data_IF_771168360802
#
_entry.id   IF_771168360802
#
_cell.length_a   1.000
_cell.length_b   1.000
_cell.length_c   1.000
_cell.angle_alpha   90.00
_cell.angle_beta   90.00
_cell.angle_gamma   90.00
#
_symmetry.space_group_name_H-M   'P 1'
#
loop_
_entity.id
_entity.type
_entity.pdbx_description
1 polymer ?
#
# COMPACT_ATOMS: atom_id res chain seq x y z
N UNK A 1 -0.33 -8.28 25.59
CA UNK A 1 0.02 -9.15 24.03
C UNK A 1 0.30 -8.41 23.35
N UNK A 2 2.17 -9.35 22.89
CA UNK A 2 2.61 -8.82 21.55
C UNK A 2 1.21 -8.82 20.11
N UNK A 3 1.61 -8.28 19.18
CA UNK A 3 0.67 -7.86 18.40
C UNK A 3 1.46 -8.93 17.35
N UNK A 4 1.26 -9.54 16.29
CA UNK A 4 2.35 -9.70 14.97
C UNK A 4 1.52 -9.10 13.69
N UNK A 5 2.71 -8.24 13.29
CA UNK A 5 2.49 -7.34 11.83
C UNK A 5 3.23 -8.08 10.79
N UNK A 6 2.90 -8.51 9.93
CA UNK A 6 3.65 -8.62 8.51
C UNK A 6 3.00 -7.48 7.31
N UNK A 7 4.34 -7.28 6.80
CA UNK A 7 4.03 -5.63 5.83
C UNK A 7 4.72 -6.31 4.74
N UNK A 8 3.93 -6.10 3.45
CA UNK A 8 4.29 -6.31 2.14
C UNK A 8 4.39 -5.36 1.31
N UNK A 9 5.58 -4.81 0.82
CA UNK A 9 5.90 -3.56 0.63
C UNK A 9 6.44 -2.71 1.46
N UNK A 10 7.36 -3.15 1.63
CA UNK A 10 8.14 -2.22 2.89
C UNK A 10 8.94 -1.36 2.29
N UNK A 11 8.22 -0.42 1.26
CA UNK A 11 8.95 0.59 1.12
C UNK A 11 8.56 1.81 2.09
N UNK A 12 8.49 3.18 1.53
CA UNK A 12 7.99 3.96 2.34
C UNK A 12 7.58 4.18 3.76
N UNK A 13 6.07 4.02 3.38
CA UNK A 13 5.27 3.76 3.99
C UNK A 13 5.42 2.86 4.94
N UNK A 14 5.45 1.48 4.24
CA UNK A 14 5.34 -0.10 5.39
C UNK A 14 6.80 0.30 5.64
N UNK A 15 7.18 1.05 5.83
CA UNK A 15 9.08 0.75 6.56
C UNK A 15 8.54 1.92 7.76
N UNK A 16 7.82 2.55 7.94
CA UNK A 16 7.36 4.02 8.77
C UNK A 16 6.67 3.02 9.66
N UNK A 17 5.33 1.83 9.09
CA UNK A 17 4.71 1.55 10.05
C UNK A 17 5.21 0.61 10.56
N UNK A 18 6.13 -0.20 9.84
CA UNK A 18 6.59 -1.55 10.51
C UNK A 18 7.96 -0.42 11.67
N UNK A 19 7.93 0.57 11.47
CA UNK A 19 9.40 1.20 12.86
C UNK A 19 8.05 1.60 13.91
N UNK A 20 7.42 1.91 14.02
CA UNK A 20 5.82 2.38 14.92
C UNK A 20 6.09 1.28 15.74
N UNK A 21 5.16 0.23 14.65
CA UNK A 21 4.83 -1.00 15.53
C UNK A 21 6.27 -1.45 15.97
N UNK A 22 7.40 -1.85 15.69
CA UNK A 22 8.35 -2.52 16.85
C UNK A 22 8.81 -1.56 17.76
N UNK A 23 8.82 -0.66 17.30
CA UNK A 23 9.33 0.41 18.85
C UNK A 23 7.82 0.07 20.36
N UNK A 24 6.56 -0.21 19.42
CA UNK A 24 5.82 -0.47 20.64
C UNK A 24 5.92 -2.03 21.00
N UNK A 25 6.23 -2.50 20.81
CA UNK A 25 6.91 -3.95 21.60
C UNK A 25 6.19 -4.88 20.32
N UNK A 26 6.05 -4.84 19.49
CA UNK A 26 4.78 -5.74 18.24
C UNK A 26 6.57 -6.71 17.71
N UNK A 27 5.62 -7.89 17.61
CA UNK A 27 6.63 -8.78 16.55
C UNK A 27 6.13 -8.54 15.01
N UNK A 28 7.58 -7.53 14.58
CA UNK A 28 6.75 -7.18 12.95
C UNK A 28 8.12 -8.04 11.72
N UNK A 29 7.53 -8.44 10.57
CA UNK A 29 8.25 -9.10 9.64
C UNK A 29 7.75 -7.99 9.01
N UNK A 30 8.99 -7.54 7.93
CA UNK A 30 8.88 -6.67 6.68
C UNK A 30 9.96 -7.05 5.47
N UNK A 31 8.61 -7.66 4.18
CA UNK A 31 9.19 -7.80 3.11
C UNK A 31 9.24 -6.73 1.81
N UNK A 32 10.49 -6.44 1.16
CA UNK A 32 10.88 -5.41 -0.02
C UNK A 32 11.87 -6.10 -0.55
N UNK A 33 11.41 -5.93 -2.02
CA UNK A 33 12.58 -6.38 -2.75
C UNK A 33 14.30 -5.88 -2.83
N UNK A 34 14.58 -4.33 -2.08
CA UNK A 34 15.65 -3.61 -2.23
C UNK A 34 16.65 -4.09 -0.94
N UNK A 35 17.51 -4.61 -0.96
CA UNK A 35 18.27 -4.62 0.33
C UNK A 35 18.67 -3.24 0.50
N UNK A 36 18.02 -2.74 1.70
CA UNK A 36 18.42 -1.86 2.05
C UNK A 36 18.14 -1.93 3.84
N UNK A 37 18.82 -0.81 4.88
CA UNK A 37 18.75 -1.26 6.22
C UNK A 37 17.20 -1.11 6.33
N UNK A 38 17.15 -2.05 7.65
CA UNK A 38 15.82 -1.77 7.80
C UNK A 38 16.19 -1.15 9.70
N UNK A 39 15.01 -0.49 10.32
CA UNK A 39 15.09 0.18 11.36
C UNK A 39 15.17 -1.46 12.34
N UNK A 40 15.95 -1.23 13.52
CA UNK A 40 15.92 -1.95 14.78
C UNK A 40 14.69 -2.66 14.96
N UNK A 41 14.45 -4.20 15.50
CA UNK A 41 13.66 -4.62 16.26
C UNK A 41 12.14 -5.43 14.82
N UNK A 42 12.69 -5.13 13.53
CA UNK A 42 12.02 -5.82 12.12
C UNK A 42 12.45 -6.78 12.07
N UNK A 43 11.95 -7.76 12.00
CA UNK A 43 12.41 -9.00 11.01
C UNK A 43 12.38 -8.71 9.33
N UNK A 44 13.66 -8.79 8.84
CA UNK A 44 13.26 -7.95 7.41
C UNK A 44 13.41 -9.00 6.35
N UNK A 45 13.00 -9.09 5.31
CA UNK A 45 12.92 -10.13 4.61
C UNK A 45 13.51 -9.30 3.00
N UNK A 46 14.35 -10.24 2.30
CA UNK A 46 14.20 -9.66 1.27
C UNK A 46 14.00 -10.81 -0.17
N UNK A 47 13.35 -9.96 -1.32
CA UNK A 47 12.43 -10.79 -1.69
C UNK A 47 11.40 -10.58 -2.66
N UNK A 48 10.88 -11.23 -4.01
CA UNK A 48 9.16 -10.31 -4.44
C UNK A 48 8.70 -11.58 -3.81
N UNK A 49 7.42 -10.64 -3.78
CA UNK A 49 6.11 -11.23 -2.93
C UNK A 49 5.25 -12.05 -3.76
N UNK A 50 5.96 -11.87 -5.01
CA UNK A 50 5.25 -12.83 -6.54
C UNK A 50 5.78 -14.35 -6.23
N UNK A 51 6.93 -14.51 -5.62
CA UNK A 51 7.58 -15.65 -5.54
C UNK A 51 6.93 -17.20 -3.82
N UNK A 52 6.19 -17.84 -4.37
CA UNK A 52 5.77 -18.19 -3.00
C UNK A 52 7.24 -18.92 -1.96
N UNK A 53 8.25 -19.02 -2.40
CA UNK A 53 9.13 -19.80 -1.42
C UNK A 53 9.63 -18.54 -0.63
N UNK A 54 9.55 -16.73 -0.99
CA UNK A 54 9.50 -15.91 -0.31
C UNK A 54 8.61 -15.53 0.20
N UNK A 55 6.90 -15.65 -0.05
CA UNK A 55 6.02 -15.97 1.02
C UNK A 55 5.85 -16.78 2.26
N UNK A 56 6.73 -17.61 1.91
CA UNK A 56 6.50 -18.89 2.79
C UNK A 56 7.25 -19.08 4.28
N UNK A 57 8.45 -18.01 3.56
CA UNK A 57 9.04 -17.74 5.14
C UNK A 57 8.90 -16.73 5.96
N UNK A 58 7.70 -15.61 5.74
CA UNK A 58 6.69 -15.03 6.78
C UNK A 58 5.78 -15.82 7.44
N UNK A 59 5.70 -15.42 8.89
CA UNK A 59 4.81 -16.09 9.98
C UNK A 59 3.44 -16.39 9.00
N UNK A 60 2.87 -17.22 8.90
CA UNK A 60 1.03 -17.66 8.57
C UNK A 60 0.33 -17.04 10.29
N UNK A 61 -0.74 -17.05 9.73
CA UNK A 61 -1.89 -16.17 10.87
C UNK A 61 -1.05 -15.14 11.50
N UNK A 62 -0.91 -14.41 11.45
CA UNK A 62 -0.39 -13.02 11.60
C UNK A 62 -1.41 -12.25 11.91
N UNK A 63 -1.46 -11.33 12.97
CA UNK A 63 -2.83 -10.67 13.61
C UNK A 63 -2.98 -9.38 12.40
N UNK A 64 -2.13 -9.12 11.75
CA UNK A 64 -2.53 -8.10 10.59
C UNK A 64 -1.08 -8.15 9.26
N UNK A 65 -1.52 -8.48 8.38
CA UNK A 65 -1.02 -7.67 6.87
C UNK A 65 -1.57 -6.22 6.52
N UNK A 66 -0.33 -5.52 6.42
CA UNK A 66 -0.42 -4.28 6.02
C UNK A 66 0.22 -4.93 4.43
N UNK A 67 -0.40 -4.83 3.16
CA UNK A 67 -0.29 -4.78 1.98
C UNK A 67 -0.31 -3.10 1.52
N UNK A 68 1.30 -2.73 1.36
CA UNK A 68 1.00 -1.40 0.88
C UNK A 68 1.92 -1.54 -0.19
N UNK A 69 2.21 -2.31 -1.44
CA UNK A 69 3.48 -2.55 -2.45
C UNK A 69 2.95 -1.35 -3.38
N UNK A 70 4.17 -1.04 -4.35
CA UNK A 70 3.88 0.24 -5.58
C UNK A 70 4.47 -0.91 -6.65
N UNK A 71 3.79 -0.62 -7.99
CA UNK A 71 4.03 -1.34 -8.95
C UNK A 71 5.20 -0.52 -9.63
N UNK A 72 5.79 -1.56 -10.34
CA UNK A 72 7.15 -1.54 -11.31
C UNK A 72 7.19 -0.43 -12.45
N UNK A 73 5.55 -0.28 -12.87
CA UNK A 73 5.19 0.41 -14.10
C UNK A 73 3.94 0.68 -13.97
N UNK A 74 3.77 2.02 -14.46
CA UNK A 74 1.93 2.60 -14.50
C UNK A 74 1.26 1.94 -15.75
N UNK A 75 1.15 0.51 -15.99
CA UNK A 75 0.62 -0.32 -16.51
C UNK A 75 -0.50 -1.19 -16.27
N UNK A 76 -1.55 -1.51 -17.15
CA UNK A 76 -2.84 -2.33 -16.18
C UNK A 76 -2.12 -3.68 -16.00
N UNK A 77 -1.65 -4.21 -16.63
CA UNK A 77 -1.03 -5.58 -16.61
C UNK A 77 0.10 -5.42 -14.95
N UNK A 78 0.88 -4.33 -14.89
CA UNK A 78 1.81 -4.39 -13.44
C UNK A 78 1.10 -3.87 -12.45
N UNK A 79 -0.15 -3.15 -12.66
CA UNK A 79 -1.17 -2.67 -11.43
C UNK A 79 -2.08 -4.18 -11.15
N UNK A 80 -2.27 -4.91 -11.86
CA UNK A 80 -3.05 -6.35 -11.76
C UNK A 80 -2.26 -7.14 -10.94
N UNK A 81 -0.91 -7.29 -11.70
CA UNK A 81 0.18 -8.22 -10.62
C UNK A 81 0.32 -7.60 -9.68
N UNK A 82 0.60 -6.49 -9.21
CA UNK A 82 1.10 -5.85 -7.96
C UNK A 82 0.02 -5.75 -6.46
N UNK A 83 -1.36 -5.83 -7.38
CA UNK A 83 -2.53 -5.27 -6.52
C UNK A 83 -3.58 -6.50 -6.50
N UNK A 84 -3.83 -7.28 -7.22
CA UNK A 84 -4.98 -8.19 -7.23
C UNK A 84 -3.99 -9.92 -7.27
N UNK A 85 -2.95 -10.19 -7.92
CA UNK A 85 -2.42 -11.16 -7.74
C UNK A 85 -1.36 -11.30 -6.92
N UNK A 86 -1.02 -10.60 -6.69
CA UNK A 86 0.28 -10.87 -4.99
C UNK A 86 -0.25 -10.61 -3.96
N UNK A 87 -1.71 -9.95 -3.68
CA UNK A 87 -2.71 -9.68 -2.87
C UNK A 87 -3.29 -11.01 -2.62
N UNK A 88 -4.10 -11.51 -3.48
CA UNK A 88 -4.77 -13.10 -3.77
C UNK A 88 -3.30 -14.36 -3.21
N UNK A 89 -1.99 -14.14 -3.65
CA UNK A 89 -1.50 -15.25 -3.13
C UNK A 89 -0.84 -15.16 -1.66
N UNK A 90 -1.22 -13.37 -1.52
CA UNK A 90 -0.61 -13.47 -0.18
C UNK A 90 -1.48 -13.96 1.12
N UNK A 91 -2.84 -13.73 0.28
CA UNK A 91 -4.16 -14.33 1.60
C UNK A 91 -3.99 -15.89 1.33
N UNK A 92 -3.85 -16.10 0.66
CA UNK A 92 -3.74 -18.03 0.20
C UNK A 92 -2.80 -18.35 0.51
N UNK A 93 -1.41 -17.84 1.34
CA UNK A 93 0.10 -18.37 1.59
C UNK A 93 -0.10 -18.06 3.36
N UNK A 94 -0.74 -16.66 3.46
CA UNK A 94 -0.46 -16.44 4.66
C UNK A 94 -1.44 -16.62 5.43
N UNK A 95 -2.75 -16.46 5.03
CA UNK A 95 -4.01 -16.78 5.70
C UNK A 95 -3.72 -15.45 6.84
N UNK A 96 -3.89 -14.39 6.80
CA UNK A 96 -3.52 -13.21 7.90
C UNK A 96 -4.88 -12.72 8.71
N UNK A 97 -4.96 -13.07 9.95
CA UNK A 97 -6.00 -12.72 10.89
C UNK A 97 -7.38 -11.27 10.15
N UNK A 98 -6.69 -10.32 9.72
CA UNK A 98 -6.67 -9.00 9.27
C UNK A 98 -6.43 -8.44 7.94
N UNK A 99 -6.55 -7.65 7.16
CA UNK A 99 -5.71 -7.31 6.08
C UNK A 99 -6.49 -5.57 6.14
N UNK A 100 -5.11 -5.21 6.13
CA UNK A 100 -5.21 -3.46 5.73
C UNK A 100 -4.52 -3.06 4.23
N UNK A 101 -5.30 -3.23 2.90
CA UNK A 101 -5.11 -2.95 2.24
C UNK A 101 -4.54 -1.20 1.81
N UNK A 102 -3.32 -0.90 1.09
CA UNK A 102 -3.47 0.57 1.32
C UNK A 102 -3.66 0.72 -0.59
N UNK A 103 -4.81 1.29 -0.60
CA UNK A 103 -5.71 1.65 -1.68
C UNK A 103 -5.22 3.62 -2.09
N UNK A 104 -5.91 3.77 -3.03
CA UNK A 104 -5.78 5.04 -3.57
C UNK A 104 -7.16 5.94 -3.95
N UNK A 105 -7.30 7.31 -3.50
CA UNK A 105 -8.30 7.56 -4.28
C UNK A 105 -8.36 7.82 -5.36
N UNK A 106 -7.56 7.15 -6.36
CA UNK A 106 -7.50 7.04 -8.12
C UNK A 106 -8.74 6.31 -8.24
N UNK A 107 -9.51 5.17 -7.26
CA UNK A 107 -10.63 4.56 -7.36
C UNK A 107 -12.11 5.46 -7.95
N UNK A 108 -12.03 6.86 -7.33
CA UNK A 108 -13.15 8.02 -7.44
C UNK A 108 -13.06 8.34 -8.64
N UNK A 109 -14.02 9.13 -9.70
CA UNK A 109 -14.01 9.45 -11.15
C UNK A 109 -14.45 10.81 -10.39
N UNK A 110 -14.86 11.42 -9.83
CA UNK A 110 -15.22 12.57 -9.34
C UNK A 110 -13.74 13.80 -9.34
N UNK A 111 -13.66 14.31 -10.18
CA UNK A 111 -12.24 15.15 -10.78
C UNK A 111 -11.96 16.71 -10.52
N UNK A 112 -13.67 17.34 -10.45
CA UNK A 112 -14.08 18.94 -11.12
C UNK A 112 -14.51 19.47 -9.40
N UNK A 113 -13.64 19.18 -8.44
CA UNK A 113 -13.51 19.82 -6.98
C UNK A 113 -14.77 18.89 -5.85
N UNK A 114 -15.48 17.79 -6.45
CA UNK A 114 -16.49 17.34 -5.49
C UNK A 114 -15.97 16.73 -4.33
N UNK A 115 -16.62 17.21 -3.29
CA UNK A 115 -16.12 16.25 -1.74
C UNK A 115 -16.69 14.44 -2.28
N UNK A 116 -15.82 13.78 -1.42
CA UNK A 116 -15.96 12.37 -1.93
C UNK A 116 -15.32 11.73 -0.18
N UNK A 117 -16.10 10.84 0.27
CA UNK A 117 -15.65 10.38 1.28
C UNK A 117 -15.95 8.60 1.09
N UNK A 118 -15.92 7.48 1.77
CA UNK A 118 -15.98 6.01 1.99
C UNK A 118 -17.16 5.61 1.35
N UNK A 119 -18.31 6.26 1.43
CA UNK A 119 -19.30 6.16 0.79
C UNK A 119 -19.60 6.33 -0.29
N UNK A 120 -18.48 7.25 -0.89
CA UNK A 120 -18.94 7.74 -2.19
C UNK A 120 -18.85 6.73 -3.07
N UNK A 121 -19.30 7.06 -4.47
CA UNK A 121 -19.50 6.01 -5.60
C UNK A 121 -17.89 5.81 -5.88
N UNK A 122 -17.02 4.93 -6.07
CA UNK A 122 -16.14 4.51 -6.32
C UNK A 122 -15.82 3.79 -8.07
N UNK A 123 -16.09 4.60 -9.25
CA UNK A 123 -16.74 5.02 -10.46
C UNK A 123 -15.31 5.00 -12.07
N UNK A 124 -13.93 5.27 -11.04
CA UNK A 124 -13.08 5.58 -12.20
C UNK A 124 -13.13 4.47 -13.36
N UNK A 125 -13.26 5.23 -14.48
CA UNK A 125 -13.07 4.32 -15.90
C UNK A 125 -11.29 4.25 -15.71
N UNK A 126 -10.45 4.95 -15.55
CA UNK A 126 -8.82 4.56 -15.58
C UNK A 126 -8.60 2.95 -14.99
N UNK A 127 -7.79 2.57 -15.47
CA UNK A 127 -7.10 1.29 -15.37
C UNK A 127 -6.93 0.87 -14.15
N UNK A 128 -6.18 2.13 -13.68
CA UNK A 128 -5.23 1.72 -12.53
C UNK A 128 -6.73 2.04 -11.18
N UNK A 129 -7.58 2.44 -11.51
CA UNK A 129 -8.96 2.81 -10.60
C UNK A 129 -9.68 1.12 -10.86
N UNK A 130 -9.71 1.28 -11.90
CA UNK A 130 -10.62 -0.61 -11.81
C UNK A 130 -9.61 -1.29 -11.39
N UNK A 131 -8.56 -1.83 -11.64
CA UNK A 131 -7.75 -2.57 -10.99
C UNK A 131 -7.19 -2.27 -9.43
N UNK A 132 -7.30 -1.51 -8.74
CA UNK A 132 -7.44 -1.02 -7.67
C UNK A 132 -9.00 -1.79 -6.84
N UNK A 133 -10.32 -1.32 -7.26
CA UNK A 133 -11.51 -1.36 -7.07
C UNK A 133 -11.33 -3.12 -6.93
N UNK A 134 -10.81 -3.99 -8.00
CA UNK A 134 -10.73 -5.42 -7.93
C UNK A 134 -9.75 -5.81 -6.80
N UNK A 135 -9.00 -5.49 -6.10
CA UNK A 135 -8.20 -5.86 -5.29
C UNK A 135 -8.98 -4.91 -4.05
N UNK A 136 -9.46 -4.39 -4.01
CA UNK A 136 -10.67 -3.56 -2.42
C UNK A 136 -11.77 -4.78 -2.52
N UNK A 137 -12.23 -5.34 -3.54
CA UNK A 137 -13.20 -6.03 -3.43
C UNK A 137 -12.61 -7.78 -2.63
N UNK A 138 -11.61 -8.09 -3.59
CA UNK A 138 -11.12 -8.94 -3.01
C UNK A 138 -10.64 -8.90 -1.66
N UNK A 139 -9.66 -7.85 -1.16
CA UNK A 139 -9.56 -7.76 0.51
C UNK A 139 -10.98 -7.66 1.35
N UNK A 140 -11.86 -7.37 0.92
CA UNK A 140 -12.87 -6.71 1.66
C UNK A 140 -14.24 -8.22 1.62
N UNK A 141 -13.70 -9.39 0.58
CA UNK A 141 -14.31 -10.63 0.63
C UNK A 141 -14.58 -11.17 2.23
N UNK A 142 -13.16 -11.05 2.73
CA UNK A 142 -13.31 -11.00 4.48
C UNK A 142 -13.71 -10.48 5.09
N UNK A 143 -14.23 -10.69 6.44
CA UNK A 143 -14.52 -9.88 7.58
C UNK A 143 -14.12 -9.40 8.35
N UNK A 144 -13.96 -8.64 8.91
CA UNK A 144 -12.57 -7.07 9.47
C UNK A 144 -11.41 -6.87 8.86
N UNK A 145 -11.31 -7.28 7.18
CA UNK A 145 -10.10 -6.21 6.53
C UNK A 145 -10.52 -5.30 5.85
N UNK A 146 -9.85 -4.24 6.06
CA UNK A 146 -10.66 -2.49 5.48
C UNK A 146 -9.13 -2.21 3.75
N UNK A 147 -9.89 -1.24 3.49
CA UNK A 147 -9.02 -0.60 2.15
C UNK A 147 -8.75 0.60 2.63
N UNK A 148 -7.57 1.16 2.82
CA UNK A 148 -7.82 2.61 3.44
C UNK A 148 -7.07 3.80 1.83
N UNK A 149 -8.07 4.26 1.13
CA UNK A 149 -7.66 5.11 -0.04
C UNK A 149 -7.02 6.38 0.14
N UNK A 150 -5.60 6.17 0.23
CA UNK A 150 -4.81 7.05 0.23
C UNK A 150 -4.56 8.59 -0.70
N UNK A 151 -5.00 9.31 -0.76
CA UNK A 151 -4.75 10.50 -1.18
C UNK A 151 -3.14 10.51 -1.78
N UNK A 152 -3.07 11.54 -2.59
CA UNK A 152 -1.30 11.88 -2.94
C UNK A 152 -0.51 12.32 -1.54
N UNK A 153 0.18 11.41 -1.44
CA UNK A 153 1.20 11.24 -0.10
C UNK A 153 2.17 12.66 -0.51
N UNK A 154 2.16 13.22 0.59
CA UNK A 154 3.76 14.45 0.38
C UNK A 154 4.46 14.40 1.44
N UNK A 155 5.53 14.44 1.81
CA UNK A 155 6.65 14.66 3.29
C UNK A 155 8.13 14.42 2.68
N UNK A 156 8.56 13.97 3.13
CA UNK A 156 10.58 13.85 3.11
C UNK A 156 10.54 12.77 2.15
N UNK A 157 11.42 13.13 1.55
CA UNK A 157 11.89 12.28 -0.26
C UNK A 157 10.62 12.49 -1.08
N UNK A 158 9.50 13.35 -0.90
CA UNK A 158 8.28 13.62 -2.11
C UNK A 158 8.24 14.61 -2.31
N UNK A 159 9.15 15.53 -2.80
CA UNK A 159 9.49 16.52 -3.54
C UNK A 159 9.23 16.72 -5.10
N UNK A 160 8.20 15.86 -6.09
CA UNK A 160 8.10 15.79 -7.10
C UNK A 160 7.42 17.25 -7.66
N UNK A 161 6.69 17.75 -6.92
CA UNK A 161 5.74 18.87 -7.24
C UNK A 161 6.83 20.20 -7.11
N UNK A 162 7.56 20.00 -6.12
CA UNK A 162 8.35 21.61 -5.21
C UNK A 162 9.57 21.68 -6.59
N UNK A 163 10.20 20.50 -6.81
CA UNK A 163 10.92 20.25 -7.65
C UNK A 163 10.48 19.93 -9.18
N UNK A 164 9.31 19.98 -9.80
CA UNK A 164 8.73 20.08 -10.89
C UNK A 164 8.49 22.19 -10.64
N UNK A 165 8.05 23.04 -9.96
CA UNK A 165 7.71 24.71 -9.91
C UNK A 165 9.15 24.61 -9.59
N UNK A 166 10.42 24.42 -9.18
CA UNK A 166 11.65 24.83 -9.27
C UNK A 166 12.56 25.02 -10.28
N UNK A 167 11.70 24.05 -11.16
CA UNK A 167 11.87 23.90 -12.46
C UNK A 167 11.35 24.98 -13.88
N UNK A 168 10.69 25.56 -13.26
CA UNK A 168 9.87 26.25 -14.27
C UNK A 168 8.50 25.33 -14.68
N UNK A 169 8.47 24.19 -14.40
CA UNK A 169 7.66 23.37 -15.03
C UNK A 169 6.28 23.59 -14.78
N UNK A 170 5.49 23.50 -15.89
CA UNK A 170 3.94 24.46 -15.54
C UNK A 170 3.20 22.93 -14.64
N UNK A 171 2.44 23.47 -13.37
CA UNK A 171 1.53 22.70 -12.89
C UNK A 171 0.11 22.57 -13.75
N UNK A 172 -0.40 21.34 -13.84
CA UNK A 172 -1.87 21.44 -14.02
C UNK A 172 -2.52 21.88 -13.17
N UNK A 173 -3.69 22.80 -13.64
CA UNK A 173 -4.31 23.23 -12.74
C UNK A 173 -5.12 22.10 -12.45
N UNK A 174 -5.46 21.71 -11.71
CA UNK A 174 -6.09 20.53 -10.71
C UNK A 174 -6.74 20.34 -9.77
N UNK A 175 -7.45 19.71 -9.19
CA UNK A 175 -7.78 19.56 -8.25
C UNK A 175 -7.06 18.39 -7.39
N UNK A 176 -6.73 18.38 -6.17
CA UNK A 176 -5.43 17.54 -5.48
C UNK A 176 -5.76 17.75 -3.90
N UNK A 177 -5.96 15.94 -3.86
CA UNK A 177 -6.13 16.28 -2.26
C UNK A 177 -4.52 15.59 -2.01
N UNK A 178 -4.28 15.75 -0.75
CA UNK A 178 -2.90 15.75 -0.73
C UNK A 178 -2.94 15.40 1.28
N UNK A 179 -2.10 13.91 1.53
CA UNK A 179 -2.12 14.12 2.93
C UNK A 179 -0.38 14.41 2.97
N UNK A 180 0.19 14.30 4.23
CA UNK A 180 1.46 13.88 4.37
C UNK A 180 2.20 12.92 5.54
N UNK A 181 2.97 12.49 5.11
CA UNK A 181 3.69 10.67 5.26
C UNK A 181 3.43 10.38 6.41
N UNK A 182 3.54 11.35 7.59
CA UNK A 182 3.25 11.24 8.98
C UNK A 182 1.71 11.46 9.68
N UNK A 183 1.12 11.91 8.86
CA UNK A 183 -0.57 11.26 9.13
C UNK A 183 -0.81 10.02 8.61
#
# INVERSE_FOLDING_TARGET
>A
MSFSLVVLGAGDLGQRVAALRAAQGDTVWALRRRNLPMPAGIHALNGDMHQAEILCQLPVKADVLLFCPTPDARTEHEYRRTYVDALRKAMETLQPKRILFVSSTAVYAQNEGQWVDEDSPAESDAFNGRVLREAERLCLSQSGNAALRLSGITGPGRNMLVNKALLGEGLHNTWSNRMHSDD
#
